data_IF_090484033606
#
_entry.id   IF_090484033606
#
_cell.length_a   1.000
_cell.length_b   1.000
_cell.length_c   1.000
_cell.angle_alpha   90.00
_cell.angle_beta   90.00
_cell.angle_gamma   90.00
#
_symmetry.space_group_name_H-M   'P 1'
#
loop_
_entity.id
_entity.type
_entity.pdbx_description
1 polymer ?
#
# COMPACT_ATOMS: atom_id res chain seq x y z
N UNK A 1 -36.64 3.59 -19.75
CA UNK A 1 -37.06 3.71 -18.32
C UNK A 1 -35.03 3.27 -18.15
N UNK A 2 -34.48 3.81 -17.71
CA UNK A 2 -33.11 3.14 -16.81
C UNK A 2 -32.45 3.61 -15.53
N UNK A 3 -32.51 2.92 -14.94
CA UNK A 3 -32.38 3.23 -13.21
C UNK A 3 -30.87 3.32 -13.01
N UNK A 4 -29.75 4.18 -13.48
CA UNK A 4 -28.27 4.01 -13.17
C UNK A 4 -28.38 3.16 -11.41
N UNK A 5 -27.72 2.03 -11.34
CA UNK A 5 -27.14 1.31 -10.30
C UNK A 5 -26.06 1.95 -10.01
N UNK A 6 -25.87 3.20 -9.27
CA UNK A 6 -24.38 3.53 -8.92
C UNK A 6 -23.60 2.33 -8.50
N UNK A 7 -22.39 1.92 -9.53
CA UNK A 7 -21.44 1.54 -8.55
C UNK A 7 -20.54 2.34 -7.37
N UNK A 8 -20.80 1.59 -6.13
CA UNK A 8 -20.13 2.27 -4.93
C UNK A 8 -18.70 1.83 -4.99
N UNK A 9 -17.66 2.60 -5.61
CA UNK A 9 -16.52 2.18 -5.16
C UNK A 9 -15.90 2.17 -3.74
N UNK A 10 -16.49 0.56 -3.20
CA UNK A 10 -15.71 0.36 -1.88
C UNK A 10 -14.16 1.15 -2.04
N UNK A 11 -13.72 2.14 -1.17
CA UNK A 11 -12.79 2.15 -0.73
C UNK A 11 -12.55 1.55 0.16
N UNK A 12 -10.85 1.14 0.66
CA UNK A 12 -10.69 0.76 2.07
C UNK A 12 -11.21 1.54 3.33
N UNK A 13 -11.46 0.74 4.00
CA UNK A 13 -12.15 1.74 5.19
C UNK A 13 -11.39 3.07 5.61
N UNK A 14 -11.83 4.05 6.03
CA UNK A 14 -11.16 4.98 6.48
C UNK A 14 -9.62 4.82 7.79
N UNK A 15 -10.20 3.81 8.57
CA UNK A 15 -8.91 3.53 9.22
C UNK A 15 -7.44 2.69 8.55
N UNK A 16 -7.97 1.85 7.74
CA UNK A 16 -7.16 0.87 6.91
C UNK A 16 -6.59 2.72 6.29
N UNK A 17 -6.84 3.26 5.52
CA UNK A 17 -6.28 4.42 4.98
C UNK A 17 -5.29 4.89 6.08
N UNK A 18 -5.70 5.63 7.36
CA UNK A 18 -4.95 5.77 8.30
C UNK A 18 -3.82 5.32 8.65
N UNK A 19 -4.16 4.00 8.74
CA UNK A 19 -2.83 2.65 9.33
C UNK A 19 -2.02 2.94 8.02
N UNK A 20 -2.25 2.80 6.84
CA UNK A 20 -1.47 2.90 5.94
C UNK A 20 -0.39 4.45 5.50
N UNK A 21 -1.36 5.30 6.08
CA UNK A 21 -0.34 6.70 6.31
C UNK A 21 0.42 6.90 7.01
N UNK A 22 -0.03 6.10 8.47
CA UNK A 22 1.05 6.33 9.48
C UNK A 22 2.31 5.34 9.23
N UNK A 23 2.41 3.84 8.70
CA UNK A 23 3.32 3.51 8.25
C UNK A 23 4.26 3.85 7.43
N UNK A 24 3.76 4.44 6.08
CA UNK A 24 4.41 5.08 5.15
C UNK A 24 5.39 5.95 5.30
N UNK A 25 4.80 6.86 7.12
CA UNK A 25 5.45 8.46 7.63
C UNK A 25 5.78 8.09 8.86
N UNK A 26 6.34 6.91 8.93
CA UNK A 26 6.86 6.47 10.43
C UNK A 26 7.90 7.19 10.82
N UNK A 27 8.49 7.91 9.99
CA UNK A 27 9.79 8.50 10.60
C UNK A 27 9.07 10.34 10.05
N UNK A 28 7.89 10.38 9.98
CA UNK A 28 7.78 11.97 9.93
C UNK A 28 5.97 12.06 10.57
N UNK A 29 5.92 11.15 11.39
CA UNK A 29 4.61 11.09 12.13
C UNK A 29 5.44 10.38 13.43
N UNK A 30 4.63 11.31 14.55
CA UNK A 30 4.93 10.92 16.44
C UNK A 30 3.71 10.65 17.14
N UNK A 31 3.79 9.94 17.83
CA UNK A 31 2.89 10.42 18.42
C UNK A 31 3.06 11.08 20.28
N UNK A 32 2.43 11.67 20.54
CA UNK A 32 2.42 12.72 22.02
C UNK A 32 0.86 12.53 22.73
N UNK A 33 0.62 11.66 23.67
CA UNK A 33 -0.41 11.52 23.93
C UNK A 33 -1.21 13.21 24.94
N UNK A 34 -1.80 13.56 24.17
CA UNK A 34 -3.12 14.64 24.92
C UNK A 34 -2.95 15.67 24.22
N UNK A 35 -1.94 15.81 23.01
CA UNK A 35 -1.83 16.62 22.48
C UNK A 35 -3.22 17.13 21.83
N UNK A 36 -3.30 18.65 21.98
CA UNK A 36 -4.64 19.00 21.40
C UNK A 36 -4.63 20.36 20.31
N UNK A 37 -3.69 20.68 20.08
CA UNK A 37 -2.71 22.28 19.69
C UNK A 37 -2.74 21.61 18.37
N UNK A 38 -2.92 22.91 17.29
CA UNK A 38 -3.10 22.91 15.90
C UNK A 38 -2.67 23.70 15.27
N UNK A 39 -1.42 23.43 14.65
CA UNK A 39 -0.35 24.06 14.19
C UNK A 39 0.22 23.75 12.90
N UNK A 40 0.50 24.75 12.03
CA UNK A 40 1.50 24.19 10.84
C UNK A 40 2.44 25.32 10.36
N UNK A 41 3.28 24.82 10.70
CA UNK A 41 4.63 26.07 10.62
C UNK A 41 5.54 25.34 9.50
N UNK A 42 5.37 26.80 8.60
CA UNK A 42 6.46 26.33 6.97
C UNK A 42 7.47 27.42 7.00
N UNK A 43 8.20 27.43 5.74
CA UNK A 43 9.71 28.35 6.17
C UNK A 43 9.45 29.42 6.12
N UNK A 44 7.84 29.89 5.62
CA UNK A 44 7.90 31.52 5.73
C UNK A 44 6.87 32.30 6.72
N UNK A 45 6.22 31.42 7.14
CA UNK A 45 5.01 31.61 8.00
C UNK A 45 4.87 30.33 8.90
N UNK A 46 3.58 30.78 10.27
CA UNK A 46 2.84 29.70 10.90
C UNK A 46 1.53 30.14 11.25
N UNK A 47 0.57 29.22 10.57
CA UNK A 47 -0.75 28.95 11.27
C UNK A 47 -1.13 28.62 12.40
N UNK A 48 -1.39 29.15 13.44
CA UNK A 48 -2.01 28.72 15.01
C UNK A 48 -3.51 28.90 15.18
N UNK A 49 -4.24 27.58 15.50
CA UNK A 49 -5.97 27.95 14.65
C UNK A 49 -6.49 27.03 15.71
N UNK A 50 -8.02 26.70 15.34
CA UNK A 50 -8.96 25.93 15.44
C UNK A 50 -9.58 24.88 15.05
N UNK A 51 -8.81 24.79 13.47
CA UNK A 51 -9.23 24.11 12.42
C UNK A 51 -8.30 22.83 12.71
N UNK A 52 -9.09 21.82 13.00
CA UNK A 52 -8.53 20.33 12.87
C UNK A 52 -7.97 19.66 11.28
N UNK A 53 -6.79 18.87 10.92
CA UNK A 53 -6.54 18.76 9.66
C UNK A 53 -7.57 17.55 9.36
N UNK A 54 -8.70 18.02 9.16
CA UNK A 54 -9.56 17.23 8.36
C UNK A 54 -11.03 17.52 7.23
N UNK A 55 -11.38 17.30 6.23
CA UNK A 55 -11.96 17.93 5.31
C UNK A 55 -13.34 19.53 5.89
N UNK A 56 -13.39 18.47 7.16
CA UNK A 56 -14.41 19.34 7.82
C UNK A 56 -14.27 20.55 8.13
N UNK A 57 -12.82 20.49 9.14
CA UNK A 57 -11.99 21.80 9.45
C UNK A 57 -11.24 22.47 8.87
N UNK A 58 -10.70 22.08 7.44
CA UNK A 58 -9.91 23.18 6.41
C UNK A 58 -11.63 23.85 5.69
N UNK A 59 -12.53 22.67 5.14
CA UNK A 59 -13.68 23.63 3.85
C UNK A 59 -14.69 23.92 4.59
N UNK A 60 -15.59 23.46 5.70
CA UNK A 60 -16.67 23.33 5.86
C UNK A 60 -17.03 23.99 6.78
N UNK A 61 -16.40 24.00 8.32
CA UNK A 61 -16.46 24.89 9.40
C UNK A 61 -16.51 25.81 9.46
N UNK A 62 -17.11 27.02 10.17
CA UNK A 62 -16.25 27.98 10.36
C UNK A 62 -15.38 28.13 11.57
N UNK A 63 -14.13 28.19 11.23
CA UNK A 63 -12.92 27.98 12.08
C UNK A 63 -11.69 29.37 11.87
N UNK A 64 -10.98 29.65 12.82
CA UNK A 64 -10.27 30.98 13.27
C UNK A 64 -9.24 30.54 13.26
N UNK A 65 -8.12 31.50 12.56
CA UNK A 65 -6.54 30.86 12.57
C UNK A 65 -5.49 32.40 12.98
N UNK A 66 -4.78 32.58 13.48
CA UNK A 66 -3.61 33.40 13.23
C UNK A 66 -2.47 32.98 12.44
N UNK A 67 -2.04 33.61 11.21
CA UNK A 67 -0.81 33.67 10.50
C UNK A 67 0.21 34.57 11.65
N UNK A 68 1.01 33.92 11.78
CA UNK A 68 2.63 34.39 12.13
C UNK A 68 3.72 34.81 11.21
N UNK A 69 4.10 35.98 10.56
CA UNK A 69 5.53 35.95 9.75
C UNK A 69 6.10 36.59 10.80
N UNK A 70 6.39 36.68 12.06
CA UNK A 70 7.44 37.17 12.80
C UNK A 70 8.58 36.10 12.84
N UNK A 71 10.04 36.13 12.24
CA UNK A 71 10.87 35.23 12.45
C UNK A 71 10.88 34.71 13.83
N UNK A 72 10.84 35.38 15.05
CA UNK A 72 11.03 35.48 16.69
C UNK A 72 9.88 34.34 17.18
N UNK A 73 8.88 35.22 16.49
CA UNK A 73 7.61 33.73 17.24
C UNK A 73 7.44 32.52 16.55
N UNK A 74 8.12 32.42 15.29
CA UNK A 74 8.21 30.95 14.73
C UNK A 74 9.64 30.00 15.00
N UNK A 75 10.46 30.40 14.97
CA UNK A 75 11.25 30.02 16.06
C UNK A 75 11.02 29.33 17.20
N UNK A 76 10.23 30.35 18.03
CA UNK A 76 9.84 29.49 19.31
C UNK A 76 8.55 28.44 19.02
N UNK A 77 7.82 28.49 18.25
CA UNK A 77 7.43 27.52 17.51
C UNK A 77 8.04 25.97 17.14
N UNK A 78 8.60 26.48 16.33
CA UNK A 78 9.89 25.38 15.78
C UNK A 78 10.42 24.49 17.13
N UNK A 79 11.07 25.59 18.21
CA UNK A 79 11.52 24.65 18.98
C UNK A 79 10.81 23.81 20.11
N UNK A 80 9.75 24.24 20.26
CA UNK A 80 8.03 24.16 20.85
C UNK A 80 7.74 22.82 20.22
N UNK A 81 7.82 22.70 18.77
CA UNK A 81 7.84 21.50 18.21
C UNK A 81 8.48 20.35 18.15
N UNK A 82 9.87 20.83 17.88
CA UNK A 82 11.39 20.08 18.71
C UNK A 82 11.24 19.48 19.59
N UNK A 83 10.68 19.96 20.78
CA UNK A 83 10.78 19.90 22.15
C UNK A 83 9.39 18.20 22.18
N UNK A 84 8.48 18.81 21.30
CA UNK A 84 8.28 17.42 21.74
C UNK A 84 8.16 16.52 20.68
N UNK A 85 8.77 16.97 19.78
CA UNK A 85 9.53 15.43 19.06
C UNK A 85 10.41 14.98 19.42
N UNK A 86 10.64 14.99 20.45
CA UNK A 86 11.87 14.54 20.64
C UNK A 86 11.74 13.35 21.73
N UNK A 87 10.33 13.89 22.70
CA UNK A 87 9.80 13.34 23.67
C UNK A 87 8.78 12.60 22.81
N UNK A 88 8.52 12.65 21.95
CA UNK A 88 7.05 11.73 21.60
C UNK A 88 7.88 10.74 21.05
N UNK A 89 7.22 9.09 20.66
CA UNK A 89 7.45 7.72 20.33
C UNK A 89 7.07 7.87 18.83
N UNK A 90 7.65 6.73 18.10
CA UNK A 90 6.77 6.55 16.36
C UNK A 90 5.31 5.33 17.14
N UNK A 91 4.39 5.58 16.70
CA UNK A 91 2.82 4.60 17.02
C UNK A 91 3.61 3.64 16.65
N UNK A 92 3.42 2.25 17.95
CA UNK A 92 3.85 0.94 17.46
C UNK A 92 2.60 0.58 16.70
N UNK A 93 3.01 -0.57 16.02
CA UNK A 93 2.64 -0.77 14.75
C UNK A 93 1.32 -1.91 15.45
N UNK A 94 2.02 -2.86 16.48
CA UNK A 94 1.09 -3.79 17.28
C UNK A 94 -0.11 -3.22 17.51
N UNK A 95 -0.05 -1.77 18.39
CA UNK A 95 -0.51 -1.00 19.54
C UNK A 95 -1.68 -0.42 18.61
N UNK A 96 -1.10 0.14 17.05
CA UNK A 96 -2.11 0.43 16.04
C UNK A 96 -3.33 -0.29 16.10
N UNK A 97 -2.80 -2.09 15.54
CA UNK A 97 -3.31 -2.67 15.32
C UNK A 97 -4.34 -3.44 15.96
N UNK A 98 -3.72 -3.67 17.32
CA UNK A 98 -4.31 -4.38 18.23
C UNK A 98 -5.89 -2.64 18.31
N UNK A 99 -5.83 -1.59 18.85
CA UNK A 99 -6.07 -0.77 18.56
C UNK A 99 -7.63 -0.53 17.36
N UNK A 100 -7.50 -0.89 16.27
CA UNK A 100 -8.00 -0.52 15.29
C UNK A 100 -9.02 -2.12 15.31
N UNK A 101 -8.85 -2.82 15.97
CA UNK A 101 -9.41 -4.32 16.06
C UNK A 101 -10.30 -3.96 17.22
N UNK A 102 -10.18 -3.07 18.20
CA UNK A 102 -10.93 -2.97 19.03
C UNK A 102 -11.77 -1.52 18.30
N UNK A 103 -11.66 -1.20 17.67
CA UNK A 103 -12.89 -0.34 17.19
C UNK A 103 -14.56 -0.68 16.66
N UNK A 104 -15.23 -0.38 16.89
CA UNK A 104 -16.82 -0.71 16.06
C UNK A 104 -16.71 -0.39 14.97
N UNK A 105 -16.98 -1.40 13.93
CA UNK A 105 -16.85 -1.70 12.64
C UNK A 105 -17.37 -0.64 12.01
N UNK A 106 -18.44 -0.06 12.40
CA UNK A 106 -18.79 1.69 12.01
C UNK A 106 -18.66 2.76 12.83
N UNK A 107 -18.25 4.01 12.19
CA UNK A 107 -18.13 5.12 12.81
C UNK A 107 -19.94 5.27 13.12
N UNK A 108 -19.56 5.56 14.96
CA UNK A 108 -21.07 6.11 15.89
C UNK A 108 -20.67 8.01 15.15
N UNK A 109 -21.56 7.77 14.00
CA UNK A 109 -21.86 9.44 13.75
C UNK A 109 -22.85 9.70 14.42
N UNK A 110 -22.44 10.64 15.78
CA UNK A 110 -24.01 11.44 16.58
C UNK A 110 -24.58 11.92 15.42
N UNK A 111 -26.21 11.60 15.64
CA UNK A 111 -27.01 11.76 14.94
C UNK A 111 -27.06 13.22 15.47
N UNK A 112 -26.69 14.47 15.08
CA UNK A 112 -26.77 15.99 15.75
C UNK A 112 -28.15 16.48 15.27
N UNK A 113 -29.28 16.28 15.93
CA UNK A 113 -30.39 17.12 15.54
C UNK A 113 -29.88 18.59 15.56
N UNK A 114 -30.15 19.48 14.33
CA UNK A 114 -29.75 20.88 14.40
C UNK A 114 -30.95 21.97 13.99
N UNK A 115 -30.55 22.89 14.91
CA UNK A 115 -31.65 24.52 14.97
C UNK A 115 -30.81 24.88 13.64
N UNK A 116 -32.32 24.97 12.57
CA UNK A 116 -31.90 26.06 11.50
C UNK A 116 -31.55 27.20 11.44
N UNK A 117 -30.35 27.53 10.60
CA UNK A 117 -29.99 28.69 10.78
C UNK A 117 -29.96 29.01 9.45
N UNK A 118 -30.65 30.73 8.77
CA UNK A 118 -30.22 31.37 7.92
C UNK A 118 -28.65 31.89 7.48
N UNK A 119 -28.05 31.55 8.78
CA UNK A 119 -26.62 32.00 8.46
C UNK A 119 -25.94 31.46 7.16
N UNK A 120 -24.87 32.13 6.18
CA UNK A 120 -24.46 31.75 4.88
C UNK A 120 -23.04 30.40 5.97
N UNK A 121 -23.03 29.78 5.10
CA UNK A 121 -21.69 28.47 5.27
C UNK A 121 -20.80 28.90 4.48
N UNK A 122 -19.47 29.19 4.87
CA UNK A 122 -18.35 29.22 4.12
C UNK A 122 -18.12 27.63 3.62
N UNK A 123 -17.58 27.43 2.54
CA UNK A 123 -17.50 25.94 1.58
C UNK A 123 -16.08 26.51 0.64
N UNK A 124 -14.95 25.79 1.50
CA UNK A 124 -13.81 26.26 0.59
C UNK A 124 -13.26 24.30 -0.29
N UNK A 125 -12.88 24.50 -1.34
CA UNK A 125 -12.56 23.30 -1.45
C UNK A 125 -10.65 23.60 -2.03
N UNK A 126 -10.34 21.78 -1.39
CA UNK A 126 -8.72 22.26 -1.71
C UNK A 126 -8.40 22.24 -3.00
N UNK A 127 -7.23 22.99 -3.37
CA UNK A 127 -6.85 22.94 -4.70
C UNK A 127 -5.47 22.13 -5.45
N UNK A 128 -5.70 21.47 -5.30
CA UNK A 128 -4.62 20.29 -5.83
C UNK A 128 -3.80 20.94 -6.66
N UNK A 129 -2.60 21.37 -6.28
CA UNK A 129 -1.42 22.19 -7.14
C UNK A 129 -0.93 21.03 -8.07
N UNK A 130 -1.02 21.20 -9.45
CA UNK A 130 -0.56 20.24 -10.36
C UNK A 130 0.98 19.79 -10.42
N UNK A 131 1.57 18.74 -10.59
CA UNK A 131 2.90 18.62 -10.44
C UNK A 131 3.44 19.01 -11.43
N UNK A 132 4.57 19.40 -11.09
CA UNK A 132 5.52 20.31 -12.06
C UNK A 132 5.88 18.75 -13.18
N UNK A 133 5.16 19.17 -14.28
CA UNK A 133 5.08 18.57 -15.90
C UNK A 133 5.90 16.99 -15.91
N UNK A 134 5.12 16.67 -16.25
CA UNK A 134 5.24 15.93 -17.55
C UNK A 134 4.00 14.93 -18.23
N UNK A 135 3.78 15.74 -19.39
CA UNK A 135 3.12 15.34 -20.36
C UNK A 135 4.22 14.68 -20.90
N UNK A 136 3.86 13.23 -21.94
CA UNK A 136 4.32 12.59 -23.02
C UNK A 136 3.35 11.40 -23.75
N UNK A 137 3.07 11.69 -24.54
CA UNK A 137 2.07 10.12 -25.24
C UNK A 137 2.73 9.08 -25.48
N UNK A 138 1.69 8.02 -25.53
CA UNK A 138 1.62 7.20 -26.79
C UNK A 138 2.92 6.02 -26.66
N UNK A 139 2.57 4.92 -26.18
CA UNK A 139 2.11 3.12 -26.80
C UNK A 139 3.48 2.22 -27.13
N UNK A 140 4.60 2.97 -28.03
CA UNK A 140 5.85 2.24 -28.24
C UNK A 140 6.97 2.10 -26.88
N UNK A 141 6.40 3.06 -25.84
CA UNK A 141 7.46 3.43 -24.71
C UNK A 141 6.86 2.65 -23.54
N UNK A 142 5.84 1.80 -23.22
CA UNK A 142 5.57 0.73 -22.23
C UNK A 142 6.64 -0.10 -21.49
N UNK A 143 7.09 -0.80 -22.69
CA UNK A 143 7.93 -2.06 -22.80
C UNK A 143 9.41 -2.42 -21.87
N UNK A 144 9.95 -1.01 -21.95
CA UNK A 144 11.12 -0.23 -22.04
C UNK A 144 10.92 0.71 -20.04
N UNK A 145 10.03 1.19 -19.93
CA UNK A 145 9.41 1.80 -18.99
C UNK A 145 9.28 0.60 -17.90
N UNK A 146 8.33 -0.20 -17.99
CA UNK A 146 8.10 -1.13 -17.33
C UNK A 146 9.62 -2.06 -17.03
N UNK A 147 10.39 -2.80 -17.84
CA UNK A 147 11.56 -3.25 -17.11
C UNK A 147 12.60 -2.08 -16.16
N UNK A 148 12.54 -1.07 -16.76
CA UNK A 148 13.33 -0.25 -15.88
C UNK A 148 12.42 -0.09 -14.70
N UNK A 149 11.24 0.33 -15.09
CA UNK A 149 10.46 0.33 -13.11
C UNK A 149 11.06 -0.96 -12.62
N UNK A 150 10.68 -2.07 -13.06
CA UNK A 150 11.03 -3.61 -12.84
C UNK A 150 12.67 -3.73 -11.68
N UNK A 151 13.09 -3.54 -12.81
CA UNK A 151 14.79 -2.63 -12.02
C UNK A 151 14.93 -1.91 -10.58
N UNK A 152 14.11 -0.97 -10.96
CA UNK A 152 14.21 -0.28 -9.85
C UNK A 152 13.99 -0.39 -8.51
N UNK A 153 12.49 -1.43 -8.64
CA UNK A 153 11.69 -1.95 -7.89
C UNK A 153 12.70 -3.21 -6.92
N UNK A 154 13.38 -3.98 -8.04
CA UNK A 154 14.22 -4.95 -7.67
C UNK A 154 15.57 -4.37 -6.58
N UNK A 155 16.00 -3.37 -7.20
CA UNK A 155 17.24 -2.41 -6.73
C UNK A 155 16.51 -1.83 -5.12
N UNK A 156 15.21 -1.49 -4.94
CA UNK A 156 14.55 -1.32 -3.69
C UNK A 156 14.54 -2.47 -2.29
N UNK A 157 13.93 -3.39 -3.23
CA UNK A 157 13.75 -4.37 -2.58
C UNK A 157 14.99 -4.94 -1.68
N UNK A 158 16.14 -5.31 -3.31
CA UNK A 158 17.69 -5.66 -2.60
C UNK A 158 18.43 -4.94 -1.14
N UNK A 159 18.15 -3.93 -1.46
CA UNK A 159 18.87 -2.67 -0.79
C UNK A 159 17.83 -2.87 0.66
N UNK A 160 16.86 -3.16 0.94
CA UNK A 160 16.14 -3.58 2.12
C UNK A 160 15.80 -4.89 2.57
N UNK A 161 16.54 -5.39 1.52
CA UNK A 161 16.21 -7.44 2.19
C UNK A 161 17.71 -7.93 1.73
N UNK A 162 17.51 -8.70 0.97
CA UNK A 162 18.87 -9.44 0.18
C UNK A 162 18.16 -9.34 -1.56
N UNK A 163 19.12 -10.31 -2.08
CA UNK A 163 19.02 -10.69 -3.43
C UNK A 163 18.72 -11.83 -3.28
N UNK A 164 19.01 -13.02 -2.46
CA UNK A 164 18.63 -14.12 -1.98
C UNK A 164 16.59 -13.79 -1.57
N UNK A 165 16.40 -12.87 -0.69
CA UNK A 165 14.89 -13.07 -0.87
C UNK A 165 14.22 -12.74 -2.01
N UNK A 166 14.62 -11.77 -2.98
CA UNK A 166 14.31 -11.91 -4.19
C UNK A 166 14.15 -12.41 -4.82
N UNK A 167 15.43 -13.09 -4.83
CA UNK A 167 15.58 -14.72 -5.34
C UNK A 167 14.28 -15.69 -5.23
N UNK A 168 14.06 -16.03 -3.51
CA UNK A 168 13.11 -17.42 -3.26
C UNK A 168 11.70 -16.36 -3.45
N UNK A 169 11.40 -15.41 -3.86
CA UNK A 169 10.20 -14.82 -3.70
C UNK A 169 9.92 -15.08 -5.34
N UNK A 170 10.66 -14.82 -6.39
CA UNK A 170 10.47 -15.21 -7.91
C UNK A 170 10.75 -16.49 -8.22
N UNK A 171 10.93 -17.49 -7.07
CA UNK A 171 10.89 -18.84 -7.25
C UNK A 171 9.48 -19.27 -6.71
N UNK A 172 8.88 -18.74 -5.49
CA UNK A 172 7.15 -19.05 -5.22
C UNK A 172 6.59 -18.22 -6.58
N UNK A 173 6.69 -17.13 -7.54
CA UNK A 173 6.26 -16.94 -8.49
C UNK A 173 6.01 -17.85 -9.69
N UNK A 174 7.37 -18.47 -9.58
CA UNK A 174 7.81 -19.68 -10.58
C UNK A 174 6.80 -20.44 -10.49
N UNK A 175 6.80 -21.13 -9.34
CA UNK A 175 6.02 -22.47 -8.47
C UNK A 175 4.70 -22.07 -8.80
N UNK A 176 3.88 -20.93 -8.88
CA UNK A 176 2.56 -20.80 -9.23
C UNK A 176 2.23 -21.06 -10.85
N UNK A 177 3.37 -20.12 -11.86
CA UNK A 177 2.79 -19.90 -13.18
C UNK A 177 2.98 -21.32 -13.54
N UNK A 178 4.34 -22.55 -13.20
CA UNK A 178 4.36 -23.59 -13.47
C UNK A 178 3.12 -24.70 -13.23
N UNK A 179 2.84 -24.36 -11.51
CA UNK A 179 2.19 -25.40 -11.35
C UNK A 179 0.70 -25.32 -11.82
N UNK A 180 -0.07 -24.26 -12.27
CA UNK A 180 -0.89 -23.87 -13.07
C UNK A 180 -0.51 -23.41 -14.72
N UNK A 181 0.13 -23.64 -14.81
CA UNK A 181 0.11 -23.67 -16.54
C UNK A 181 -0.14 -22.52 -16.92
N UNK A 182 0.06 -21.41 -16.51
CA UNK A 182 -0.38 -19.79 -17.17
C UNK A 182 1.01 -19.46 -17.21
N UNK A 183 0.35 -19.24 -18.79
CA UNK A 183 1.74 -18.26 -19.77
C UNK A 183 1.28 -16.76 -19.37
N UNK A 184 2.57 -16.25 -19.65
CA UNK A 184 2.29 -14.64 -19.61
C UNK A 184 1.48 -13.99 -20.71
N UNK A 185 1.14 -14.31 -21.47
CA UNK A 185 -0.49 -13.72 -21.88
C UNK A 185 -1.74 -14.13 -21.64
N UNK A 186 -2.22 -15.08 -20.19
CA UNK A 186 -3.15 -15.50 -20.21
C UNK A 186 -3.59 -14.17 -19.49
N UNK A 187 -4.72 -13.84 -20.05
CA UNK A 187 -5.76 -12.59 -19.50
C UNK A 187 -6.12 -12.36 -18.31
N UNK A 188 -5.98 -13.45 -17.65
CA UNK A 188 -6.41 -13.72 -16.19
C UNK A 188 -5.34 -13.37 -15.45
N UNK A 189 -3.72 -13.48 -15.54
CA UNK A 189 -2.85 -13.28 -15.17
C UNK A 189 -2.56 -11.56 -15.38
N UNK A 190 -2.06 -11.26 -13.81
CA UNK A 190 -1.73 -9.61 -13.73
C UNK A 190 -0.30 -10.01 -12.69
N UNK A 191 0.43 -9.83 -13.04
CA UNK A 191 2.49 -9.47 -12.37
C UNK A 191 2.30 -8.05 -12.67
N UNK A 192 2.01 -6.53 -11.78
CA UNK A 192 2.41 -5.54 -11.66
C UNK A 192 3.73 -5.29 -10.42
N UNK A 193 3.91 -3.91 -11.05
CA UNK A 193 5.10 -3.13 -10.72
C UNK A 193 4.44 -1.90 -10.28
N UNK A 194 3.73 -1.80 -9.07
CA UNK A 194 2.86 -0.70 -8.76
C UNK A 194 3.84 0.66 -8.77
N UNK A 195 2.95 1.61 -8.48
CA UNK A 195 4.09 2.77 -7.80
C UNK A 195 4.09 3.35 -6.16
N UNK A 196 2.91 3.02 -6.15
CA UNK A 196 2.68 3.44 -4.64
C UNK A 196 3.10 2.52 -3.29
N UNK A 197 2.69 1.48 -3.53
CA UNK A 197 3.08 0.56 -1.91
C UNK A 197 4.44 -0.17 -2.45
N UNK A 198 4.93 -0.04 -3.04
CA UNK A 198 6.75 -0.53 -3.46
C UNK A 198 6.33 -2.46 -3.17
N UNK A 199 4.96 -2.87 -3.78
CA UNK A 199 4.96 -4.46 -3.52
C UNK A 199 5.06 -4.96 -5.23
N UNK A 200 5.41 -6.07 -4.94
CA UNK A 200 5.45 -6.95 -6.29
C UNK A 200 4.36 -8.16 -6.13
N UNK A 201 2.39 -7.35 -6.48
CA UNK A 201 1.53 -8.62 -6.73
C UNK A 201 1.35 -9.35 -7.69
N UNK A 202 0.75 -10.44 -7.45
CA UNK A 202 0.72 -11.74 -8.41
C UNK A 202 -0.84 -12.01 -8.38
N UNK A 203 -1.53 -11.06 -9.19
CA UNK A 203 -3.42 -11.34 -9.18
C UNK A 203 -3.71 -12.12 -10.24
N UNK A 204 -4.81 -13.32 -9.73
CA UNK A 204 -5.02 -13.64 -10.57
C UNK A 204 -7.02 -13.54 -10.82
N UNK A 205 -7.46 -13.53 -11.89
CA UNK A 205 -8.55 -12.86 -12.06
C UNK A 205 -9.20 -11.28 -11.30
N UNK A 206 -9.95 -11.83 -10.14
CA UNK A 206 -9.49 -10.71 -9.32
C UNK A 206 -9.54 -10.24 -8.18
N UNK A 207 -8.44 -10.93 -7.96
CA UNK A 207 -7.66 -11.29 -6.46
C UNK A 207 -6.24 -11.23 -6.41
N UNK A 208 -5.74 -10.65 -5.38
CA UNK A 208 -4.32 -11.04 -5.13
C UNK A 208 -3.92 -12.52 -4.39
N UNK A 209 -3.49 -13.12 -5.69
CA UNK A 209 -2.76 -14.81 -4.81
C UNK A 209 -1.16 -14.57 -4.18
N UNK A 210 -0.49 -13.60 -4.20
CA UNK A 210 0.94 -13.65 -3.82
C UNK A 210 1.44 -12.24 -4.31
N UNK A 211 1.70 -11.83 -3.17
CA UNK A 211 2.85 -10.45 -3.11
C UNK A 211 3.58 -10.39 -2.22
N UNK A 212 5.02 -9.82 -2.62
CA UNK A 212 5.90 -9.36 -1.88
C UNK A 212 6.10 -8.00 -1.41
N UNK A 213 6.89 -8.14 -1.06
CA UNK A 213 7.81 -6.36 -0.04
C UNK A 213 6.60 -5.49 0.54
N UNK A 214 5.67 -5.79 0.99
CA UNK A 214 4.54 -5.13 1.26
C UNK A 214 5.16 -3.54 2.45
N UNK A 215 4.54 -2.38 1.31
CA UNK A 215 5.42 -1.64 2.27
C UNK A 215 6.80 -1.42 2.51
N UNK A 216 7.54 -2.02 1.54
CA UNK A 216 9.19 -1.58 1.99
C UNK A 216 9.33 -2.75 3.21
N UNK A 217 8.94 -4.02 3.35
CA UNK A 217 9.54 -4.28 4.73
C UNK A 217 9.40 -5.98 4.06
N UNK A 218 10.21 -6.92 4.07
CA UNK A 218 10.82 -8.21 4.34
C UNK A 218 8.73 -8.75 4.30
N UNK A 219 7.56 -8.62 3.97
CA UNK A 219 6.43 -9.20 3.75
C UNK A 219 6.12 -9.69 2.85
N UNK A 220 4.84 -11.19 3.15
CA UNK A 220 4.57 -11.87 1.70
C UNK A 220 3.21 -12.05 1.97
N UNK A 221 2.58 -11.66 1.56
CA UNK A 221 0.97 -11.64 1.52
C UNK A 221 0.47 -12.76 0.50
N UNK A 222 -0.45 -14.24 0.86
CA UNK A 222 -0.65 -14.96 -0.18
C UNK A 222 -2.03 -15.31 0.43
N UNK A 223 -2.72 -15.90 -0.65
CA UNK A 223 -3.89 -16.29 -0.79
C UNK A 223 -3.93 -17.70 -0.02
N UNK A 224 -4.93 -18.32 1.26
CA UNK A 224 -4.81 -19.42 1.82
C UNK A 224 -6.67 -19.46 1.97
N UNK A 225 -6.79 -20.93 2.08
CA UNK A 225 -8.33 -20.98 2.07
C UNK A 225 -8.65 -20.77 3.39
N UNK A 226 -9.77 -20.56 3.24
CA UNK A 226 -10.63 -19.88 5.30
C UNK A 226 -10.73 -21.14 5.86
N UNK A 227 -9.85 -21.39 7.44
CA UNK A 227 -10.03 -22.29 8.13
C UNK A 227 -9.11 -23.15 7.84
N UNK A 228 -7.75 -22.82 7.34
CA UNK A 228 -6.48 -23.86 7.11
C UNK A 228 -5.72 -23.86 8.57
N UNK A 229 -5.28 -25.06 8.12
CA UNK A 229 -4.32 -25.05 9.97
C UNK A 229 -3.26 -24.58 9.86
N UNK A 230 -3.30 -23.96 10.93
CA UNK A 230 -1.74 -23.54 11.80
C UNK A 230 -0.98 -24.65 11.36
N UNK A 231 0.15 -24.22 10.30
CA UNK A 231 1.20 -25.65 10.20
C UNK A 231 2.38 -24.70 10.76
N UNK A 232 3.23 -25.21 10.37
CA UNK A 232 4.64 -25.22 11.06
C UNK A 232 5.21 -24.53 10.93
N UNK A 233 4.70 -23.64 10.21
CA UNK A 233 6.00 -22.02 10.22
C UNK A 233 5.54 -20.74 10.25
N UNK A 234 5.47 -19.47 9.85
CA UNK A 234 5.55 -18.23 10.66
C UNK A 234 3.91 -18.07 10.68
N UNK A 235 3.22 -17.86 11.81
CA UNK A 235 2.00 -17.43 11.50
C UNK A 235 1.55 -16.06 10.83
N UNK A 236 0.65 -15.92 10.31
CA UNK A 236 -0.03 -14.81 9.85
C UNK A 236 -0.12 -13.67 10.99
N UNK A 237 0.62 -12.31 10.55
CA UNK A 237 0.19 -11.38 11.72
C UNK A 237 -1.01 -10.57 11.59
N UNK A 238 -1.48 -10.97 9.99
CA UNK A 238 -2.85 -10.54 9.47
C UNK A 238 -2.90 -11.12 8.42
N UNK A 239 -4.74 -11.15 8.51
CA UNK A 239 -5.70 -11.86 7.68
C UNK A 239 -6.83 -10.79 7.45
N UNK A 240 -6.72 -10.67 5.49
CA UNK A 240 -7.73 -10.08 5.40
C UNK A 240 -8.34 -10.77 4.75
N UNK A 241 -10.13 -10.43 4.37
CA UNK A 241 -11.04 -11.14 3.63
C UNK A 241 -11.09 -10.42 2.49
N UNK A 242 -11.39 -11.48 1.50
CA UNK A 242 -11.74 -10.75 -0.22
C UNK A 242 -13.30 -10.48 0.46
N UNK A 243 -14.09 -9.37 -0.92
CA UNK A 243 -15.17 -9.42 -1.12
C UNK A 243 -15.95 -10.78 -1.25
N UNK A 244 -16.95 -10.57 -0.86
CA UNK A 244 -17.90 -12.11 -1.81
C UNK A 244 -18.35 -12.54 -2.74
N UNK A 245 -18.16 -13.07 -3.46
CA UNK A 245 -19.01 -13.14 -5.13
C UNK A 245 -20.26 -13.15 -4.92
N UNK A 246 -21.18 -12.57 -5.97
CA UNK A 246 -22.94 -13.47 -6.23
C UNK A 246 -22.70 -14.71 -5.99
N UNK A 247 -21.79 -15.65 -6.49
CA UNK A 247 -22.00 -17.39 -6.70
C UNK A 247 -21.15 -17.69 -5.94
N UNK A 248 -20.56 -17.48 -5.09
CA UNK A 248 -19.96 -17.98 -4.12
C UNK A 248 -20.18 -18.33 -2.53
N UNK A 249 -20.07 -19.05 -1.95
CA UNK A 249 -20.81 -19.33 -0.45
C UNK A 249 -19.65 -18.75 0.19
N UNK A 250 -19.41 -17.95 1.52
CA UNK A 250 -19.13 -17.10 2.23
C UNK A 250 -18.36 -18.14 3.24
N UNK A 251 -18.14 -19.83 3.45
CA UNK A 251 -16.87 -20.25 3.69
C UNK A 251 -15.88 -20.46 2.37
N UNK A 252 -16.47 -20.40 1.64
CA UNK A 252 -15.42 -20.44 -0.07
C UNK A 252 -14.57 -19.36 0.19
N UNK A 253 -14.78 -18.30 0.91
CA UNK A 253 -14.18 -17.31 0.29
C UNK A 253 -12.86 -17.10 0.65
N UNK A 254 -11.79 -17.51 0.50
CA UNK A 254 -10.10 -17.28 0.86
C UNK A 254 -9.77 -16.02 1.70
N UNK A 255 -8.65 -16.09 2.18
CA UNK A 255 -8.31 -15.12 3.25
C UNK A 255 -6.86 -14.48 2.38
N UNK A 256 -6.37 -13.03 2.32
CA UNK A 256 -4.92 -12.84 2.11
C UNK A 256 -4.71 -12.83 3.19
N UNK A 257 -3.59 -14.09 3.78
CA UNK A 257 -2.86 -13.98 4.60
C UNK A 257 -1.09 -12.98 4.45
N UNK A 258 -0.54 -12.15 5.65
CA UNK A 258 0.24 -11.66 5.42
C UNK A 258 1.31 -12.32 6.80
N UNK A 259 2.80 -12.13 5.70
CA UNK A 259 3.76 -13.11 6.88
C UNK A 259 4.65 -12.30 6.77
N UNK A 260 5.53 -11.78 8.42
CA UNK A 260 6.99 -11.63 8.17
C UNK A 260 7.58 -12.46 8.10
N UNK A 261 8.63 -12.63 6.78
CA UNK A 261 9.74 -14.06 6.97
C UNK A 261 11.17 -13.08 6.50
N UNK A 262 11.83 -13.52 7.46
CA UNK A 262 13.29 -13.54 6.71
C UNK A 262 13.79 -13.93 5.70
N UNK A 263 13.07 -15.04 5.46
CA UNK A 263 13.58 -15.98 4.12
C UNK A 263 12.11 -16.21 3.76
N UNK A 264 11.47 -16.21 1.81
CA UNK A 264 10.86 -16.67 1.60
C UNK A 264 10.08 -18.46 1.64
N UNK A 265 10.93 -19.14 1.89
CA UNK A 265 11.18 -20.39 2.26
C UNK A 265 10.73 -20.91 3.64
N UNK A 266 10.36 -20.17 4.69
CA UNK A 266 9.93 -19.92 5.49
C UNK A 266 8.04 -20.41 5.51
N UNK A 267 7.55 -19.84 4.28
CA UNK A 267 6.38 -20.21 3.86
C UNK A 267 6.10 -21.71 2.96
N UNK A 268 7.44 -22.51 3.38
CA UNK A 268 6.76 -23.80 2.58
C UNK A 268 6.16 -24.81 3.03
N UNK A 269 5.60 -24.54 4.36
CA UNK A 269 4.48 -25.25 4.97
C UNK A 269 2.97 -24.85 4.44
N UNK A 270 3.03 -24.00 3.84
CA UNK A 270 1.70 -23.21 3.35
C UNK A 270 1.43 -23.78 2.21
N UNK A 271 2.67 -24.06 1.09
CA UNK A 271 2.42 -24.07 -0.45
C UNK A 271 1.16 -25.17 -0.79
N UNK A 272 1.16 -25.87 -0.19
CA UNK A 272 -0.16 -27.07 -0.89
C UNK A 272 -1.52 -26.21 -0.37
N UNK A 273 -1.88 -25.71 1.03
CA UNK A 273 -2.93 -25.23 1.14
C UNK A 273 -3.19 -23.61 0.00
N UNK A 274 -2.04 -23.26 -0.39
CA UNK A 274 -1.91 -21.91 -1.04
C UNK A 274 -2.40 -22.33 -2.69
N UNK A 275 -1.77 -23.54 -2.86
CA UNK A 275 -1.92 -23.97 -4.50
C UNK A 275 -3.07 -24.34 -4.21
N UNK A 276 -3.74 -24.75 -3.46
CA UNK A 276 -5.65 -25.13 -3.37
C UNK A 276 -6.06 -24.41 -3.84
N UNK A 277 -5.82 -23.37 -2.90
CA UNK A 277 -6.65 -21.65 -3.01
C UNK A 277 -6.56 -20.98 -4.23
N UNK A 278 -5.63 -21.17 -5.03
CA UNK A 278 -5.01 -20.45 -6.35
C UNK A 278 -5.79 -21.02 -7.55
N UNK A 279 -5.76 -22.50 -7.26
CA UNK A 279 -6.12 -23.29 -8.15
C UNK A 279 -7.76 -22.84 -8.71
N UNK A 280 -8.17 -23.33 -7.13
CA UNK A 280 -9.89 -22.83 -6.70
C UNK A 280 -10.43 -21.52 -7.72
N UNK A 281 -9.15 -20.49 -7.09
CA UNK A 281 -9.75 -19.69 -7.58
C UNK A 281 -9.57 -18.75 -9.44
N UNK A 282 -8.59 -20.00 -9.83
CA UNK A 282 -8.44 -19.58 -11.49
C UNK A 282 -10.06 -20.64 -12.26
N UNK A 283 -9.94 -21.55 -11.63
CA UNK A 283 -11.42 -22.19 -11.91
C UNK A 283 -12.72 -21.54 -11.65
N UNK A 284 -12.61 -20.31 -11.26
CA UNK A 284 -13.91 -19.00 -11.60
C UNK A 284 -13.87 -18.94 -12.82
N UNK A 285 -15.36 -18.78 -13.07
CA UNK A 285 -15.82 -17.79 -14.31
C UNK A 285 -15.42 -16.44 -14.43
N UNK A 286 -14.19 -16.56 -14.70
CA UNK A 286 -13.49 -14.97 -15.25
C UNK A 286 -13.01 -15.55 -16.65
N UNK A 287 -13.22 -14.27 -17.36
CA UNK A 287 -12.72 -14.18 -19.22
C UNK A 287 -11.00 -12.89 -18.97
N UNK A 288 -11.27 -12.37 -18.05
CA UNK A 288 -10.08 -11.79 -18.15
C UNK A 288 -9.89 -10.48 -16.51
N UNK A 289 -8.78 -10.33 -16.10
CA UNK A 289 -8.25 -9.43 -15.04
C UNK A 289 -8.92 -8.17 -15.30
N UNK A 290 -9.14 -7.45 -14.34
CA UNK A 290 -9.54 -6.34 -14.37
C UNK A 290 -8.10 -5.37 -14.19
N UNK A 291 -7.06 -5.38 -13.79
CA UNK A 291 -5.79 -5.53 -13.39
C UNK A 291 -4.55 -5.66 -14.32
N UNK A 292 -4.98 -6.58 -15.56
CA UNK A 292 -4.46 -6.82 -16.98
C UNK A 292 -3.55 -5.63 -17.28
N UNK A 293 -4.46 -4.33 -17.26
CA UNK A 293 -3.33 -3.13 -18.17
C UNK A 293 -2.19 -2.91 -17.22
N UNK A 294 -2.49 -3.46 -16.03
CA UNK A 294 -0.73 -3.17 -15.31
C UNK A 294 0.21 -4.47 -15.02
N UNK A 295 -0.02 -5.40 -16.05
CA UNK A 295 0.87 -6.82 -16.27
C UNK A 295 1.97 -6.25 -16.84
N UNK A 296 3.22 -6.70 -16.33
CA UNK A 296 4.58 -6.96 -16.78
C UNK A 296 4.93 -8.17 -17.05
N UNK A 297 5.61 -8.07 -18.15
CA UNK A 297 5.67 -9.22 -18.62
C UNK A 297 7.28 -9.37 -18.35
N UNK A 298 8.09 -8.73 -18.29
CA UNK A 298 9.41 -8.41 -17.72
C UNK A 298 9.89 -9.84 -16.14
N UNK A 299 8.77 -9.12 -15.47
CA UNK A 299 8.16 -9.60 -13.75
C UNK A 299 7.59 -11.45 -14.29
N UNK A 300 7.05 -11.66 -15.40
CA UNK A 300 6.67 -12.98 -15.14
C UNK A 300 7.85 -13.84 -16.23
N UNK A 301 8.88 -13.18 -17.16
CA UNK A 301 10.00 -13.78 -17.45
C UNK A 301 10.81 -14.05 -16.25
N UNK A 302 11.47 -12.66 -15.38
CA UNK A 302 12.09 -12.94 -14.13
C UNK A 302 11.64 -14.15 -13.49
N UNK A 303 10.01 -14.96 -13.27
CA UNK A 303 9.99 -15.64 -12.75
C UNK A 303 10.27 -17.29 -13.36
N UNK A 304 9.77 -16.96 -14.51
CA UNK A 304 10.50 -18.33 -15.40
C UNK A 304 11.54 -18.66 -15.88
N UNK A 305 12.48 -17.91 -16.38
CA UNK A 305 13.59 -17.85 -16.96
C UNK A 305 14.88 -17.66 -16.54
N UNK A 306 15.47 -18.30 -15.22
CA UNK A 306 16.55 -18.16 -14.84
C UNK A 306 17.60 -17.53 -15.60
N UNK A 307 18.28 -17.44 -16.25
CA UNK A 307 18.57 -16.59 -17.22
C UNK A 307 18.98 -15.22 -17.62
N UNK A 308 17.57 -15.28 -18.22
CA UNK A 308 17.01 -13.84 -17.71
C UNK A 308 17.06 -13.08 -16.13
N UNK A 309 16.67 -13.74 -15.18
CA UNK A 309 16.98 -13.53 -13.92
C UNK A 309 17.80 -12.70 -13.42
N UNK A 310 18.83 -13.85 -13.80
CA UNK A 310 20.45 -14.07 -13.20
C UNK A 310 21.29 -12.54 -13.88
N UNK A 311 20.86 -12.24 -15.12
CA UNK A 311 21.06 -11.30 -15.63
C UNK A 311 20.73 -9.58 -15.07
N UNK A 312 19.22 -9.78 -15.00
CA UNK A 312 18.29 -8.60 -14.79
C UNK A 312 18.87 -8.18 -12.93
N UNK A 313 19.23 -8.98 -12.25
CA UNK A 313 19.79 -8.87 -10.70
C UNK A 313 21.00 -8.63 -11.07
N UNK A 314 22.20 -9.01 -11.51
CA UNK A 314 23.50 -8.54 -11.86
C UNK A 314 23.75 -7.16 -12.29
N UNK A 315 22.54 -6.67 -13.45
CA UNK A 315 22.23 -5.28 -13.72
C UNK A 315 21.93 -4.55 -12.74
N UNK A 316 20.95 -4.64 -11.74
CA UNK A 316 20.53 -3.83 -10.17
C UNK A 316 21.97 -3.99 -9.47
N UNK A 317 22.42 -4.78 -9.35
CA UNK A 317 23.70 -4.89 -7.97
C UNK A 317 25.28 -3.95 -8.85
N UNK A 318 25.46 -4.11 -9.89
CA UNK A 318 26.22 -3.43 -10.70
C UNK A 318 25.78 -2.07 -10.75
N UNK A 319 24.68 -1.32 -10.70
CA UNK A 319 24.05 0.26 -10.86
C UNK A 319 24.07 0.92 -9.28
N UNK A 320 24.47 -0.13 -8.49
CA UNK A 320 24.11 0.02 -6.69
C UNK A 320 25.37 0.35 -6.83
N UNK A 321 26.34 -0.49 -6.71
CA UNK A 321 28.07 -0.08 -6.96
C UNK A 321 28.45 1.04 -7.62
N UNK A 322 27.86 1.05 -8.89
CA UNK A 322 28.23 2.99 -9.18
C UNK A 322 27.81 3.75 -8.74
N UNK A 323 25.99 4.15 -8.12
CA UNK A 323 25.37 4.77 -7.12
C UNK A 323 26.36 5.41 -5.89
N UNK A 324 27.21 3.99 -5.08
CA UNK A 324 27.65 4.00 -4.07
C UNK A 324 29.11 5.27 -4.08
N UNK A 325 29.71 5.43 -5.57
CA UNK A 325 30.82 5.90 -6.47
C UNK A 325 30.78 7.22 -6.60
N UNK A 326 29.64 7.88 -6.89
CA UNK A 326 29.14 8.92 -7.29
C UNK A 326 29.66 10.38 -5.98
N UNK A 327 30.81 10.76 -6.02
CA UNK A 327 30.74 12.10 -4.93
C UNK A 327 29.46 12.65 -4.80
N UNK A 328 29.21 13.00 -3.68
CA UNK A 328 28.03 13.74 -3.51
C UNK A 328 28.96 15.36 -3.47
N UNK A 329 27.87 15.74 -4.66
CA UNK A 329 28.19 17.41 -4.68
C UNK A 329 27.68 18.11 -4.12
#
# INVERSE_FOLDING_TARGET
MPNRAHRVRQFPSTRENVFEFLIENERRVRHYPGLHAKVVIGERAALVGSANLTDAGMCLRQEMAVRIDEPSLRRELERWFDGLWELSSTPSLEELDRFISHLPSEPRIPHRERIPSSAPRVRAVLFEEPPASSSIDSATSSGIDDETRLRERLAYVIRHSSREWVEGYLDWCGDLLDSLQIVDDDPRLTMSVPRSNRSLPVTLNQRYVLSAFFRGRKVISMMLPRGFDELAGPRPFRAGSFDQWRDEEAGDVPMLCYFRVEHPDELLPYREAWLTAVTRELGRRWSRSSFRKHHVSALHRAALDRSFRTRLLDEVDSNAVNARRAPRR
#
